data_IF_699199805869
#
_entry.id   IF_699199805869
#
_cell.length_a   1.000
_cell.length_b   1.000
_cell.length_c   1.000
_cell.angle_alpha   90.00
_cell.angle_beta   90.00
_cell.angle_gamma   90.00
#
_symmetry.space_group_name_H-M   'P 1'
#
loop_
_entity.id
_entity.type
_entity.pdbx_description
1 polymer ?
#
# COMPACT_ATOMS: atom_id res chain seq x y z
N UNK A 1 19.13 12.31 -10.74
CA UNK A 1 17.42 12.26 -10.85
C UNK A 1 16.94 11.72 -9.73
N UNK A 2 15.94 12.67 -9.93
CA UNK A 2 14.77 12.14 -8.86
C UNK A 2 14.11 10.77 -9.17
N UNK A 3 14.34 9.96 -7.98
CA UNK A 3 13.50 8.86 -8.55
C UNK A 3 11.54 8.75 -8.15
N UNK A 4 10.86 8.81 -9.40
CA UNK A 4 9.52 8.62 -9.53
C UNK A 4 9.31 7.68 -9.34
N UNK A 5 7.98 6.97 -9.17
CA UNK A 5 7.80 5.28 -8.68
C UNK A 5 5.89 5.80 -9.00
N UNK A 6 5.27 5.36 -9.73
CA UNK A 6 4.07 4.61 -9.72
C UNK A 6 3.48 3.44 -9.24
N UNK A 7 1.82 3.50 -8.06
CA UNK A 7 1.72 2.50 -7.30
C UNK A 7 0.62 1.93 -8.14
N UNK A 8 -0.07 1.22 -8.61
CA UNK A 8 -1.49 1.16 -9.42
C UNK A 8 -1.98 -0.02 -8.25
N UNK A 9 -2.76 0.35 -7.37
CA UNK A 9 -3.83 -0.27 -6.38
C UNK A 9 -3.45 0.67 -5.08
N UNK A 10 -4.69 1.09 -4.17
CA UNK A 10 -4.96 1.44 -3.22
C UNK A 10 -5.27 0.63 -2.16
N UNK A 11 -4.99 -0.75 -1.94
CA UNK A 11 -4.50 -1.79 -0.96
C UNK A 11 -3.82 -1.55 -0.36
N UNK A 12 -3.72 -2.37 0.65
CA UNK A 12 -3.12 -2.14 1.92
C UNK A 12 -1.50 -2.48 1.48
N UNK A 13 -1.09 -3.29 0.84
CA UNK A 13 0.04 -3.30 0.24
C UNK A 13 0.56 -1.81 -0.51
N UNK A 14 -0.36 -1.54 -1.45
CA UNK A 14 0.31 -0.14 -2.29
C UNK A 14 0.12 1.09 -1.41
N UNK A 15 -0.49 0.73 -0.55
CA UNK A 15 -0.44 2.07 0.77
C UNK A 15 0.35 2.23 1.87
N UNK A 16 1.09 1.06 1.98
CA UNK A 16 2.50 0.29 2.85
C UNK A 16 3.85 0.97 1.98
N UNK A 17 2.97 0.12 0.66
CA UNK A 17 4.48 0.54 -0.43
C UNK A 17 5.15 2.04 -0.76
N UNK A 18 4.15 2.95 -0.68
CA UNK A 18 3.73 4.24 -0.95
C UNK A 18 4.44 5.04 0.23
N UNK A 19 3.89 4.73 1.80
CA UNK A 19 4.35 5.01 2.86
C UNK A 19 6.08 5.05 3.00
N UNK A 20 6.72 3.34 2.76
CA UNK A 20 8.20 3.62 2.92
C UNK A 20 8.23 4.48 2.28
N UNK A 21 8.59 4.15 0.37
CA UNK A 21 9.38 5.30 -0.71
C UNK A 21 8.87 6.94 -0.38
N UNK A 22 7.93 7.35 0.34
CA UNK A 22 8.01 8.68 0.58
C UNK A 22 8.55 8.92 1.38
N UNK A 23 9.07 8.29 2.79
CA UNK A 23 9.84 8.16 3.82
C UNK A 23 11.53 8.35 3.51
N UNK A 24 11.39 7.64 2.50
CA UNK A 24 13.03 7.27 1.70
C UNK A 24 13.31 8.54 1.01
N UNK A 25 12.42 9.67 0.80
CA UNK A 25 12.34 10.68 -0.16
C UNK A 25 12.26 10.34 -1.85
N UNK A 26 11.25 9.19 -1.81
CA UNK A 26 10.88 9.18 -3.52
C UNK A 26 9.69 9.59 -3.28
N UNK A 27 9.53 10.07 -5.30
CA UNK A 27 8.49 10.71 -5.48
C UNK A 27 7.09 9.90 -5.81
N UNK A 28 5.97 9.93 -5.23
CA UNK A 28 5.05 8.57 -5.59
C UNK A 28 4.18 9.31 -5.74
N UNK A 29 3.42 8.31 -7.50
CA UNK A 29 2.14 8.50 -7.93
C UNK A 29 1.23 7.29 -7.33
N UNK A 30 0.31 7.58 -6.13
CA UNK A 30 -0.20 6.30 -6.30
C UNK A 30 -2.19 6.28 -6.96
N UNK A 31 -2.40 5.28 -7.69
CA UNK A 31 -3.58 5.04 -8.79
C UNK A 31 -4.71 4.44 -8.22
N UNK A 32 -5.76 4.70 -7.79
CA UNK A 32 -6.83 3.42 -7.41
C UNK A 32 -7.76 3.63 -8.52
N UNK A 33 -8.53 2.47 -9.04
CA UNK A 33 -9.62 2.42 -10.24
C UNK A 33 -11.03 3.00 -9.19
N UNK A 34 -11.01 3.04 -7.73
CA UNK A 34 -12.68 3.04 -6.57
C UNK A 34 -12.44 4.44 -6.64
N UNK A 35 -13.34 5.10 -5.94
CA UNK A 35 -13.37 6.06 -5.10
C UNK A 35 -12.99 6.25 -3.84
N UNK A 36 -12.96 4.70 -3.51
CA UNK A 36 -12.06 4.83 -1.74
C UNK A 36 -11.06 3.93 -1.98
N UNK A 37 -10.14 4.13 -1.45
CA UNK A 37 -8.72 3.25 -1.06
C UNK A 37 -9.21 1.79 0.01
N UNK A 38 -8.17 0.79 -0.52
CA UNK A 38 -8.76 -0.50 0.59
C UNK A 38 -10.01 -1.21 0.01
N UNK A 39 -11.06 -0.68 -0.32
CA UNK A 39 -12.57 -1.31 -0.70
C UNK A 39 -12.70 -2.83 -0.45
N UNK A 40 -11.44 -3.18 -1.41
CA UNK A 40 -11.20 -4.64 -2.01
C UNK A 40 -11.24 -5.42 -1.10
N UNK A 41 -10.01 -6.32 -1.03
CA UNK A 41 -9.44 -7.40 -0.39
C UNK A 41 -9.09 -6.56 1.05
N UNK A 42 -8.30 -5.37 0.80
CA UNK A 42 -7.99 -4.99 2.05
C UNK A 42 -9.30 -4.86 2.97
N UNK A 43 -10.45 -4.43 2.65
CA UNK A 43 -11.65 -4.37 3.86
C UNK A 43 -12.22 -5.29 3.96
N UNK A 44 -12.47 -6.25 2.72
CA UNK A 44 -13.07 -7.92 2.93
C UNK A 44 -12.21 -8.79 3.05
N UNK A 45 -11.30 -8.61 4.13
CA UNK A 45 -10.46 -9.75 4.68
C UNK A 45 -10.82 -10.19 6.07
N UNK A 46 -10.37 -11.25 6.98
CA UNK A 46 -10.75 -11.65 8.44
C UNK A 46 -10.14 -10.95 9.05
N UNK A 47 -8.98 -10.11 9.29
CA UNK A 47 -8.50 -9.82 9.84
C UNK A 47 -7.19 -10.18 10.72
N UNK A 48 -7.05 -11.71 10.27
CA UNK A 48 -6.19 -12.66 10.38
C UNK A 48 -4.44 -12.24 10.35
N UNK A 49 -4.15 -12.01 11.96
CA UNK A 49 -2.51 -11.94 11.39
C UNK A 49 -1.85 -13.07 11.47
N UNK A 50 -1.52 -13.57 10.52
CA UNK A 50 -1.00 -14.81 10.94
C UNK A 50 0.68 -14.77 10.48
N UNK A 51 1.36 -14.56 11.87
CA UNK A 51 2.23 -14.96 12.31
C UNK A 51 3.29 -16.13 12.01
N UNK A 52 4.17 -16.13 11.58
CA UNK A 52 5.15 -17.29 12.26
C UNK A 52 6.31 -16.73 12.92
N UNK A 53 6.46 -16.70 14.43
CA UNK A 53 7.10 -16.45 15.51
C UNK A 53 6.31 -14.90 15.86
N UNK A 54 5.53 -15.34 17.66
CA UNK A 54 5.52 -14.77 18.42
C UNK A 54 6.29 -15.18 19.08
N UNK A 55 7.41 -13.90 19.72
CA UNK A 55 8.82 -14.14 20.44
C UNK A 55 7.93 -14.54 21.96
#
# INVERSE_FOLDING_TARGET
MAQRVCIIGGGVIGLATAYALVRDGVEVTLVEARDSLGSETSFANGGQLSYRYVA
#
